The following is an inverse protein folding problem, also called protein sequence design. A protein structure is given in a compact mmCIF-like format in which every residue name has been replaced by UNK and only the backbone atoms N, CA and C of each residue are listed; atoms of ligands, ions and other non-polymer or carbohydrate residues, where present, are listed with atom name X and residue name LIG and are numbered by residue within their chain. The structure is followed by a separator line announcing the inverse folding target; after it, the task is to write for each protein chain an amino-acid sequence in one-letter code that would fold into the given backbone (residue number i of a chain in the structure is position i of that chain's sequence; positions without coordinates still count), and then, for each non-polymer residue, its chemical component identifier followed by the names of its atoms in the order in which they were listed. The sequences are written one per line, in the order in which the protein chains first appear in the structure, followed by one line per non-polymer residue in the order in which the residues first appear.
data_IF_933041809732
#
_entry.id   IF_933041809732
#
_cell.length_a   1.000
_cell.length_b   1.000
_cell.length_c   1.000
_cell.angle_alpha   90.00
_cell.angle_beta   90.00
_cell.angle_gamma   90.00
#
_symmetry.space_group_name_H-M   'P 1'
#
loop_
_entity.id
_entity.type
_entity.pdbx_description
1 polymer ?
#
# COMPACT_ATOMS: atom_id res chain seq x y z
N UNK A 1 29.11 -10.08 11.42
CA UNK A 1 28.49 -10.00 9.94
C UNK A 1 27.32 -11.02 10.58
N UNK A 2 26.88 -11.49 11.81
CA UNK A 2 26.04 -12.26 11.99
C UNK A 2 24.24 -11.60 12.66
N UNK A 3 24.71 -10.66 12.86
CA UNK A 3 23.44 -9.80 13.69
C UNK A 3 22.41 -8.86 12.62
N UNK A 4 23.02 -8.91 11.27
CA UNK A 4 22.24 -8.07 10.20
C UNK A 4 21.32 -9.47 9.43
N UNK A 5 21.74 -10.72 9.60
CA UNK A 5 21.08 -11.93 9.36
C UNK A 5 20.13 -12.24 10.36
N UNK A 6 20.62 -12.32 11.26
CA UNK A 6 19.17 -12.25 12.44
C UNK A 6 18.20 -11.31 12.36
N UNK A 7 18.57 -9.83 12.17
CA UNK A 7 17.84 -9.28 11.92
C UNK A 7 17.01 -9.14 10.95
N UNK A 8 16.94 -9.50 9.52
CA UNK A 8 16.73 -9.69 8.14
C UNK A 8 15.53 -10.67 8.46
N UNK A 9 15.77 -12.13 8.97
CA UNK A 9 15.15 -13.36 9.32
C UNK A 9 13.73 -12.51 9.90
N UNK A 10 14.47 -12.12 11.13
CA UNK A 10 13.10 -11.54 12.03
C UNK A 10 12.09 -10.87 11.75
N UNK A 11 12.43 -9.27 10.64
CA UNK A 11 11.52 -8.49 10.02
C UNK A 11 10.59 -9.23 8.79
N UNK A 12 11.68 -10.21 8.30
CA UNK A 12 10.69 -11.42 7.17
C UNK A 12 9.86 -12.35 7.56
N UNK A 13 10.03 -12.95 8.87
CA UNK A 13 8.98 -13.62 9.78
C UNK A 13 7.75 -12.27 10.20
N UNK A 14 8.43 -11.77 10.25
CA UNK A 14 6.92 -10.61 11.03
C UNK A 14 6.30 -10.20 9.61
N UNK A 15 6.77 -9.82 8.65
CA UNK A 15 6.04 -9.26 7.43
C UNK A 15 5.40 -10.23 6.62
N UNK A 16 5.69 -11.62 6.54
CA UNK A 16 4.83 -12.95 6.50
C UNK A 16 3.61 -13.17 7.28
N UNK A 17 3.95 -13.11 8.73
CA UNK A 17 2.75 -13.01 9.61
C UNK A 17 2.08 -12.03 9.18
N UNK A 18 2.38 -10.96 8.99
CA UNK A 18 0.93 -9.64 8.91
C UNK A 18 1.03 -9.84 7.32
N UNK A 19 1.24 -10.45 6.45
CA UNK A 19 1.12 -10.57 4.74
C UNK A 19 0.05 -11.77 5.28
N UNK A 20 0.40 -12.56 5.43
CA UNK A 20 -0.99 -14.07 6.42
C UNK A 20 -2.40 -13.35 6.43
N UNK A 21 -2.09 -12.81 7.63
CA UNK A 21 -3.28 -11.61 8.49
C UNK A 21 -3.69 -11.09 7.30
N UNK A 22 -3.58 -10.46 6.42
CA UNK A 22 -4.31 -9.85 5.66
C UNK A 22 -4.81 -10.69 4.38
N UNK A 23 -3.91 -11.66 4.07
CA UNK A 23 -4.39 -12.89 3.05
C UNK A 23 -5.83 -13.48 3.40
N UNK A 24 -5.38 -14.13 5.04
CA UNK A 24 -6.75 -14.50 5.54
C UNK A 24 -7.99 -13.95 5.58
N UNK A 25 -7.97 -12.51 5.81
CA UNK A 25 -9.29 -11.64 5.84
C UNK A 25 -9.55 -11.35 4.45
N UNK A 26 -9.04 -11.44 3.25
CA UNK A 26 -9.66 -11.41 1.85
C UNK A 26 -9.98 -12.87 1.36
N UNK A 27 -9.48 -13.35 1.75
CA UNK A 27 -9.38 -15.23 1.66
C UNK A 27 -11.43 -15.38 2.19
N UNK A 28 -11.44 -15.01 3.43
CA UNK A 28 -12.83 -15.51 3.39
C UNK A 28 -13.88 -14.44 3.32
N UNK A 29 -13.51 -13.36 3.70
CA UNK A 29 -14.87 -12.36 2.56
C UNK A 29 -14.94 -12.04 1.28
N UNK A 30 -14.12 -12.93 0.09
CA UNK A 30 -13.78 -13.15 -1.19
C UNK A 30 -14.19 -14.23 -1.74
N UNK A 31 -14.67 -15.17 -2.48
CA UNK A 31 -14.97 -16.00 -3.38
C UNK A 31 -13.66 -16.17 -4.17
N UNK A 32 -12.86 -15.43 -4.89
CA UNK A 32 -11.43 -15.37 -4.96
C UNK A 32 -10.64 -16.45 -5.04
N UNK A 33 -9.85 -17.15 -5.29
CA UNK A 33 -8.81 -17.99 -4.74
C UNK A 33 -7.77 -17.42 -5.29
N UNK A 34 -7.40 -16.68 -4.20
CA UNK A 34 -6.15 -15.89 -4.52
C UNK A 34 -5.30 -16.32 -3.70
N UNK A 35 -3.79 -16.03 -4.03
CA UNK A 35 -2.55 -16.32 -3.35
C UNK A 35 -2.00 -15.52 -2.43
N UNK A 36 -0.79 -16.16 -1.27
CA UNK A 36 -0.20 -14.64 -0.76
C UNK A 36 0.40 -13.85 -1.67
N UNK A 37 1.13 -14.59 -2.88
CA UNK A 37 1.64 -13.66 -4.05
C UNK A 37 0.53 -12.85 -4.61
N UNK A 38 -0.20 -13.45 -5.08
CA UNK A 38 -0.85 -12.47 -6.19
C UNK A 38 -1.26 -11.11 -5.40
N UNK A 39 -1.92 -11.88 -3.48
CA UNK A 39 -2.23 -10.35 -3.07
C UNK A 39 -1.24 -9.26 -3.14
N UNK A 40 -0.16 -9.69 -2.99
CA UNK A 40 0.92 -8.57 -2.68
C UNK A 40 1.22 -7.63 -3.83
N UNK A 41 1.17 -8.75 -5.14
CA UNK A 41 1.28 -8.28 -6.64
C UNK A 41 0.03 -7.10 -6.64
N UNK A 42 -1.31 -7.76 -6.49
CA UNK A 42 -2.12 -6.77 -6.70
C UNK A 42 -2.15 -5.73 -6.01
N UNK A 43 -2.18 -5.74 -4.45
CA UNK A 43 -1.90 -4.60 -3.86
C UNK A 43 -0.85 -3.82 -4.33
N UNK A 44 0.26 -3.73 -4.85
CA UNK A 44 1.59 -2.98 -5.51
C UNK A 44 0.74 -2.24 -6.70
N UNK A 45 -0.13 -3.02 -6.90
CA UNK A 45 -0.78 -2.25 -8.77
C UNK A 45 -1.57 -1.19 -7.80
N UNK A 46 -2.17 -1.14 -6.45
CA UNK A 46 -3.17 0.03 -6.45
C UNK A 46 -2.11 0.87 -6.28
N UNK A 47 -2.10 2.20 -7.14
CA UNK A 47 -1.42 3.72 -7.19
C UNK A 47 -2.00 4.29 -7.05
N UNK A 48 -0.70 5.71 -6.35
CA UNK A 48 -1.40 7.14 -5.81
C UNK A 48 -0.81 7.70 -7.17
N UNK A 49 -1.27 8.40 -8.16
CA UNK A 49 -1.17 8.93 -9.21
C UNK A 49 -0.23 10.80 -8.63
N UNK A 50 0.48 11.47 -8.27
CA UNK A 50 0.80 13.15 -8.52
C UNK A 50 0.13 13.85 -9.73
N UNK A 51 -0.40 14.56 -10.24
CA UNK A 51 -0.77 15.47 -10.73
C UNK A 51 -0.14 16.82 -10.65
N UNK A 52 0.59 17.37 -11.34
CA UNK A 52 0.93 18.62 -11.10
C UNK A 52 0.24 19.92 -11.96
N UNK A 53 -0.20 20.41 -11.52
CA UNK A 53 -0.83 21.86 -12.11
C UNK A 53 0.14 22.96 -12.38
N UNK A 54 -0.19 23.26 -13.95
CA UNK A 54 0.94 23.58 -14.18
C UNK A 54 1.28 25.60 -13.84
N UNK A 55 1.79 25.90 -13.34
CA UNK A 55 1.66 27.18 -12.83
C UNK A 55 2.33 27.69 -13.42
N UNK A 56 1.70 29.34 -13.73
CA UNK A 56 1.59 30.94 -14.20
C UNK A 56 2.85 31.07 -13.60
N UNK A 57 3.09 31.53 -12.16
CA UNK A 57 3.89 32.14 -11.25
C UNK A 57 5.27 31.26 -10.97
N UNK A 58 6.22 31.80 -10.35
CA UNK A 58 7.32 31.33 -10.03
C UNK A 58 6.99 31.12 -8.26
N UNK A 59 7.17 29.67 -8.01
CA UNK A 59 6.60 29.15 -6.60
C UNK A 59 6.29 27.41 -6.85
N UNK A 60 6.08 27.14 -5.62
CA UNK A 60 6.05 25.78 -5.14
C UNK A 60 4.35 25.34 -6.29
N UNK A 61 4.87 24.28 -7.25
CA UNK A 61 3.74 23.46 -7.86
C UNK A 61 3.05 23.14 -7.42
N UNK A 62 1.23 23.66 -7.42
CA UNK A 62 0.23 22.35 -6.88
C UNK A 62 0.10 21.11 -7.34
N UNK A 63 0.18 20.12 -6.36
CA UNK A 63 -0.07 18.40 -6.91
C UNK A 63 -1.21 18.62 -6.38
N UNK A 64 -1.87 17.88 -7.09
CA UNK A 64 -3.23 16.77 -6.77
C UNK A 64 -2.96 15.69 -6.93
N UNK A 65 -2.71 14.80 -5.94
CA UNK A 65 -3.10 13.30 -5.95
C UNK A 65 -4.43 12.77 -5.79
N UNK A 66 -4.80 11.55 -6.52
CA UNK A 66 -5.62 10.46 -7.20
C UNK A 66 -5.28 9.35 -7.11
N UNK A 67 -6.05 8.71 -6.30
CA UNK A 67 -5.99 7.09 -7.15
C UNK A 67 -6.29 6.69 -8.66
N UNK A 68 -5.28 5.66 -9.03
CA UNK A 68 -5.30 5.29 -10.37
C UNK A 68 -6.42 4.43 -10.60
N UNK A 69 -6.80 4.36 -11.80
CA UNK A 69 -8.13 3.70 -12.40
C UNK A 69 -7.76 1.83 -11.94
N UNK A 70 -8.55 0.99 -10.66
CA UNK A 70 -8.47 0.03 -10.49
C UNK A 70 -9.38 -1.04 -10.94
N UNK A 71 -8.89 -2.29 -11.20
CA UNK A 71 -9.53 -3.36 -11.61
C UNK A 71 -10.20 -3.65 -10.10
N UNK A 72 -11.56 -4.81 -11.11
CA UNK A 72 -12.16 -5.02 -10.19
C UNK A 72 -11.94 -5.78 -8.70
N UNK A 73 -10.62 -6.70 -8.84
CA UNK A 73 -10.31 -7.34 -8.24
C UNK A 73 -9.25 -6.33 -6.83
N UNK A 74 -8.61 -5.36 -7.81
CA UNK A 74 -8.19 -4.37 -6.66
C UNK A 74 -9.31 -3.54 -5.62
N UNK A 75 -10.43 -3.24 -6.61
CA UNK A 75 -11.53 -2.37 -5.76
C UNK A 75 -11.92 -3.53 -4.77
N UNK A 76 -11.92 -4.58 -4.91
CA UNK A 76 -12.45 -5.45 -3.98
C UNK A 76 -11.91 -5.64 -3.06
N UNK A 77 -10.44 -5.35 -3.18
CA UNK A 77 -9.15 -5.64 -2.05
C UNK A 77 -9.37 -4.35 -1.31
N UNK A 78 -9.38 -3.28 -1.75
CA UNK A 78 -9.51 -1.77 -0.98
C UNK A 78 -10.83 -1.81 -0.29
N UNK A 79 -11.52 -2.36 -0.27
CA UNK A 79 -13.05 -2.59 0.19
C UNK A 79 -12.74 -4.12 1.52
N UNK A 80 -12.10 -4.85 1.30
CA UNK A 80 -12.01 -5.60 1.83
C UNK A 80 -11.19 -5.26 3.31
N UNK A 81 -10.51 -5.04 2.79
CA UNK A 81 -9.10 -3.99 3.76
C UNK A 81 -9.34 -2.63 4.20
N UNK A 82 -10.47 -2.47 3.96
CA UNK A 82 -10.60 -1.02 4.51
C UNK A 82 -9.57 0.17 4.68
N UNK A 83 -8.76 -0.30 3.17
CA UNK A 83 -7.27 1.08 3.23
C UNK A 83 -7.81 1.87 2.27
N UNK A 84 -9.25 2.33 1.35
CA UNK A 84 -9.16 3.30 0.50
C UNK A 84 -9.03 4.48 1.53
N UNK A 85 -9.77 4.57 2.54
CA UNK A 85 -9.32 6.33 3.32
C UNK A 85 -7.97 6.30 3.72
N UNK A 86 -7.37 5.26 3.77
CA UNK A 86 -5.43 5.73 4.56
C UNK A 86 -4.59 6.23 3.30
N UNK A 87 -5.16 5.55 1.52
CA UNK A 87 -4.72 6.26 0.62
C UNK A 87 -4.97 7.63 0.90
N UNK A 88 -6.28 8.09 1.00
CA UNK A 88 -6.82 9.51 0.95
C UNK A 88 -6.14 10.61 2.16
N UNK A 89 -6.12 10.00 3.30
CA UNK A 89 -6.01 10.15 4.30
C UNK A 89 -4.60 9.98 4.78
N UNK A 90 -3.33 10.02 4.10
CA UNK A 90 -2.18 9.41 4.79
C UNK A 90 -1.80 9.89 6.23
N UNK A 91 -1.60 8.93 6.83
CA UNK A 91 -1.13 8.86 8.07
C UNK A 91 0.14 9.06 8.31
N UNK A 92 0.33 10.46 9.14
CA UNK A 92 1.49 11.25 9.46
C UNK A 92 2.34 10.66 10.73
N UNK A 93 2.91 9.53 10.66
CA UNK A 93 3.60 8.88 11.86
C UNK A 93 4.77 9.72 11.93
N UNK A 94 4.19 10.29 13.38
CA UNK A 94 5.63 10.86 13.96
C UNK A 94 6.59 10.33 14.13
N UNK A 95 7.89 10.85 13.59
CA UNK A 95 9.13 10.36 13.48
C UNK A 95 9.45 9.17 12.50
N UNK A 96 8.71 8.75 11.47
CA UNK A 96 8.49 8.13 10.17
C UNK A 96 8.08 9.18 8.80
N UNK A 97 9.65 9.82 8.23
CA UNK A 97 8.92 10.25 7.08
C UNK A 97 9.75 9.91 5.82
N UNK A 98 9.16 9.26 4.73
CA UNK A 98 9.46 8.38 3.70
C UNK A 98 10.40 9.35 2.65
N UNK A 99 10.80 10.74 2.86
CA UNK A 99 11.38 11.38 2.90
C UNK A 99 11.84 12.54 3.75
N UNK A 100 13.55 12.33 4.25
CA UNK A 100 13.96 13.36 5.15
C UNK A 100 15.53 13.78 4.19
#
# INVERSE_FOLDING_TARGET
TDHNVQVHMFICVLGYLLATIAWRRVRLSTQFKITLDTLLDTLGNIRLAAILEESKTPGAVKAIYKLEEMSAMENTLMEVLEIKDLHNNRPKVNGVGVYN
#
